data_IF_775463143651
#
_entry.id   IF_775463143651
#
_cell.length_a   1.000
_cell.length_b   1.000
_cell.length_c   1.000
_cell.angle_alpha   90.00
_cell.angle_beta   90.00
_cell.angle_gamma   90.00
#
_symmetry.space_group_name_H-M   'P 1'
#
loop_
_entity.id
_entity.type
_entity.pdbx_description
1 polymer ?
#
# COMPACT_ATOMS: atom_id res chain seq x y z
N UNK A 1 -14.29 -8.41 -24.00
CA UNK A 1 -14.82 -9.55 -23.31
C UNK A 1 -14.95 -11.25 -23.55
N UNK A 2 -14.09 -12.08 -24.50
CA UNK A 2 -13.77 -13.00 -24.88
C UNK A 2 -12.88 -13.67 -23.42
N UNK A 3 -12.05 -12.88 -23.16
CA UNK A 3 -11.27 -13.23 -21.86
C UNK A 3 -11.89 -13.44 -20.69
N UNK A 4 -12.62 -12.63 -20.41
CA UNK A 4 -13.32 -12.43 -19.14
C UNK A 4 -14.47 -14.13 -19.24
N UNK A 5 -15.29 -14.23 -20.50
CA UNK A 5 -15.31 -15.66 -20.73
C UNK A 5 -14.79 -16.99 -20.70
N UNK A 6 -13.44 -16.67 -20.94
CA UNK A 6 -12.71 -18.21 -20.86
C UNK A 6 -12.31 -18.35 -19.17
N UNK A 7 -12.27 -16.76 -18.51
CA UNK A 7 -12.14 -17.46 -17.47
C UNK A 7 -12.97 -17.53 -16.59
N UNK A 8 -14.02 -18.04 -16.83
CA UNK A 8 -15.23 -17.98 -16.16
C UNK A 8 -16.02 -16.84 -15.33
N UNK A 9 -15.24 -15.22 -15.35
CA UNK A 9 -15.79 -14.38 -14.67
C UNK A 9 -16.70 -13.44 -14.95
N UNK A 10 -17.00 -12.73 -14.50
CA UNK A 10 -18.27 -11.83 -14.85
C UNK A 10 -17.47 -10.46 -14.87
N UNK A 11 -17.15 -9.40 -15.54
CA UNK A 11 -16.72 -8.07 -15.55
C UNK A 11 -18.04 -7.07 -15.46
N UNK A 12 -17.52 -6.82 -14.19
CA UNK A 12 -18.84 -5.58 -13.68
C UNK A 12 -17.75 -4.42 -13.81
N UNK A 13 -18.67 -3.27 -14.40
CA UNK A 13 -17.95 -2.24 -14.91
C UNK A 13 -18.81 -0.88 -13.52
N UNK A 14 -17.79 -0.32 -12.91
CA UNK A 14 -18.03 0.63 -12.44
C UNK A 14 -18.48 2.08 -13.20
N UNK A 15 -19.72 2.71 -12.82
CA UNK A 15 -20.21 3.98 -13.85
C UNK A 15 -20.08 5.20 -12.65
N UNK A 16 -19.82 6.36 -13.35
CA UNK A 16 -19.10 7.49 -12.64
C UNK A 16 -20.16 8.19 -11.60
N UNK A 17 -21.58 7.20 -11.54
CA UNK A 17 -22.60 7.48 -10.60
C UNK A 17 -23.19 6.64 -9.91
N UNK A 18 -22.48 5.89 -9.59
CA UNK A 18 -22.72 4.66 -8.61
C UNK A 18 -22.00 4.27 -7.20
N UNK A 19 -21.59 5.26 -5.93
CA UNK A 19 -20.61 5.41 -5.51
C UNK A 19 -20.40 4.13 -4.34
N UNK A 20 -21.82 3.42 -4.42
CA UNK A 20 -22.28 2.22 -3.25
C UNK A 20 -21.79 1.13 -3.25
N UNK A 21 -21.22 1.04 -4.24
CA UNK A 21 -20.30 -0.84 -3.95
C UNK A 21 -18.16 0.17 -3.81
N UNK A 22 -18.10 0.98 -4.97
CA UNK A 22 -16.53 0.99 -4.75
C UNK A 22 -16.11 2.48 -4.32
N UNK A 23 -16.96 3.05 -3.17
CA UNK A 23 -16.34 3.72 -2.98
C UNK A 23 -15.08 3.49 -1.75
N UNK A 24 -14.99 2.80 -0.81
CA UNK A 24 -13.89 2.15 -0.05
C UNK A 24 -12.44 1.97 -0.70
N UNK A 25 -12.83 1.03 -1.34
CA UNK A 25 -11.55 0.22 -2.77
C UNK A 25 -11.11 1.63 -3.54
N UNK A 26 -12.46 3.00 -4.00
CA UNK A 26 -11.93 4.19 -4.73
C UNK A 26 -10.78 5.25 -3.91
N UNK A 27 -11.22 4.93 -2.56
CA UNK A 27 -10.60 5.74 -1.31
C UNK A 27 -9.20 5.30 -1.27
N UNK A 28 -9.31 4.15 -1.48
CA UNK A 28 -7.96 3.44 -1.00
C UNK A 28 -6.94 3.65 -2.14
N UNK A 29 -7.49 3.08 -3.34
CA UNK A 29 -7.06 3.05 -4.95
C UNK A 29 -6.63 5.06 -4.83
N UNK A 30 -6.75 6.11 -4.63
CA UNK A 30 -6.94 7.31 -4.16
C UNK A 30 -5.68 7.06 -3.54
N UNK A 31 -5.64 6.45 -2.09
CA UNK A 31 -4.24 7.04 -1.39
C UNK A 31 -3.50 6.07 -1.89
N UNK A 32 -2.98 4.90 -2.42
CA UNK A 32 -2.04 4.20 -3.27
C UNK A 32 -1.50 5.10 -4.28
N UNK A 33 -2.41 5.54 -4.93
CA UNK A 33 -1.96 5.95 -6.34
C UNK A 33 -1.23 7.57 -5.76
N UNK A 34 -1.95 8.46 -4.63
CA UNK A 34 -1.02 9.25 -4.44
C UNK A 34 0.01 9.11 -4.01
N UNK A 35 0.35 8.32 -3.10
CA UNK A 35 1.44 7.58 -2.69
C UNK A 35 2.53 7.33 -3.55
N UNK A 36 2.35 6.10 -4.69
CA UNK A 36 3.04 5.84 -5.87
C UNK A 36 3.28 6.83 -6.56
N UNK A 37 2.60 8.28 -6.79
CA UNK A 37 2.85 9.01 -7.97
C UNK A 37 4.16 10.14 -7.25
N UNK A 38 4.07 10.54 -5.68
CA UNK A 38 5.42 10.95 -4.68
C UNK A 38 6.48 9.91 -4.87
N UNK A 39 6.24 8.86 -4.80
CA UNK A 39 7.51 8.34 -4.74
C UNK A 39 8.20 7.91 -6.33
N UNK A 40 7.12 7.88 -7.39
CA UNK A 40 8.00 7.97 -8.63
C UNK A 40 8.26 9.21 -9.38
N UNK A 41 7.90 10.12 -8.44
CA UNK A 41 8.36 11.56 -8.77
C UNK A 41 10.09 11.75 -7.93
N UNK A 42 9.85 11.19 -6.81
CA UNK A 42 11.40 11.20 -6.76
C UNK A 42 12.23 10.50 -6.67
N UNK A 43 12.07 8.95 -6.75
CA UNK A 43 12.73 8.17 -7.24
C UNK A 43 12.29 7.20 -8.76
N UNK A 44 11.78 7.89 -9.97
CA UNK A 44 11.37 7.33 -11.06
C UNK A 44 11.99 5.84 -11.54
N UNK A 45 13.77 5.26 -11.41
CA UNK A 45 14.25 4.49 -11.31
C UNK A 45 13.93 2.97 -10.25
N UNK A 46 13.80 3.54 -9.32
CA UNK A 46 13.61 2.69 -8.19
C UNK A 46 11.87 2.02 -7.60
N UNK A 47 11.06 2.71 -8.00
CA UNK A 47 9.39 2.75 -8.07
C UNK A 47 8.99 1.76 -8.34
N UNK A 48 9.39 0.24 -9.04
CA UNK A 48 9.32 -0.89 -8.90
C UNK A 48 9.36 -1.82 -7.39
N UNK A 49 10.63 -1.43 -6.81
CA UNK A 49 10.99 -1.69 -5.51
C UNK A 49 9.77 -1.19 -4.50
N UNK A 50 9.45 0.01 -4.74
CA UNK A 50 8.73 0.52 -3.42
C UNK A 50 6.98 0.14 -3.18
N UNK A 51 6.60 -0.44 -4.50
CA UNK A 51 5.36 -1.20 -4.99
C UNK A 51 5.37 -2.17 -3.74
N UNK A 52 5.96 -3.04 -3.66
CA UNK A 52 6.43 -4.06 -3.08
C UNK A 52 6.04 -3.83 -1.23
N UNK A 53 6.21 -2.60 -1.05
CA UNK A 53 6.48 -1.68 0.10
C UNK A 53 4.85 -1.24 0.54
N UNK A 54 4.19 -0.61 -0.63
CA UNK A 54 2.95 -0.16 -0.69
C UNK A 54 1.71 -1.14 -0.24
N UNK A 55 2.14 -2.24 -1.27
CA UNK A 55 1.47 -3.52 -1.12
C UNK A 55 1.15 -4.16 0.45
N UNK A 56 2.72 -4.15 0.93
CA UNK A 56 2.92 -4.40 2.40
C UNK A 56 2.07 -3.51 3.42
N UNK A 57 2.14 -2.12 3.37
CA UNK A 57 1.52 -1.52 4.33
C UNK A 57 0.05 -1.93 3.94
N UNK A 58 -0.38 -1.94 2.68
CA UNK A 58 -2.00 -2.10 2.38
C UNK A 58 -2.39 -3.16 3.33
N UNK A 59 -2.15 -4.13 3.00
CA UNK A 59 -2.33 -5.93 3.61
C UNK A 59 -2.37 -5.54 4.68
N UNK A 60 -0.89 -5.09 5.74
CA UNK A 60 -0.86 -5.11 6.96
C UNK A 60 -1.91 -3.64 8.07
N UNK A 61 -2.20 -2.93 7.53
CA UNK A 61 -2.70 -1.71 8.11
C UNK A 61 -4.40 -2.14 8.48
N UNK A 62 -4.56 -1.77 9.53
CA UNK A 62 -6.28 -1.43 9.83
C UNK A 62 -6.98 -0.69 9.00
N UNK A 63 -8.48 -1.61 8.62
CA UNK A 63 -9.27 -1.14 7.91
C UNK A 63 -10.28 -0.48 8.57
N UNK A 64 -10.45 0.04 8.92
CA UNK A 64 -12.07 0.93 10.03
C UNK A 64 -13.33 -0.02 9.62
N UNK A 65 -13.72 -0.29 7.98
CA UNK A 65 -14.97 -1.12 7.29
C UNK A 65 -14.84 -1.94 7.31
N UNK A 66 -13.65 -2.87 7.45
CA UNK A 66 -13.47 -4.63 7.31
C UNK A 66 -13.38 -4.89 8.91
N UNK A 67 -13.02 -3.98 9.78
CA UNK A 67 -12.34 -4.15 11.28
C UNK A 67 -11.59 -5.05 11.50
N UNK A 68 -10.60 -5.09 10.17
CA UNK A 68 -9.25 -5.62 10.52
C UNK A 68 -8.30 -5.56 9.71
N UNK A 69 -7.22 -6.38 9.66
CA UNK A 69 -6.18 -6.26 8.31
C UNK A 69 -6.78 -6.42 6.88
N UNK A 70 -6.73 -6.66 5.86
CA UNK A 70 -6.65 -7.41 4.68
C UNK A 70 -5.74 -8.52 4.59
N UNK A 71 -4.72 -8.71 5.20
CA UNK A 71 -3.68 -9.65 5.15
C UNK A 71 -4.54 -10.55 6.42
N UNK A 72 -4.93 -10.37 7.98
CA UNK A 72 -5.75 -10.88 8.14
C UNK A 72 -7.13 -12.13 7.81
N UNK A 73 -7.59 -10.85 7.09
CA UNK A 73 -9.35 -11.17 6.55
C UNK A 73 -8.24 -12.62 5.48
N UNK A 74 -7.45 -12.45 4.81
CA UNK A 74 -7.29 -12.97 3.52
C UNK A 74 -6.41 -14.45 3.80
N UNK A 75 -5.33 -14.32 5.61
CA UNK A 75 -4.56 -15.21 6.17
C UNK A 75 -5.15 -15.93 7.25
N UNK A 76 -6.03 -15.25 8.22
CA UNK A 76 -6.76 -15.51 8.91
C UNK A 76 -5.60 -15.32 10.78
N UNK A 77 -4.21 -14.28 10.44
CA UNK A 77 -3.41 -14.29 10.89
C UNK A 77 -2.99 -13.09 10.93
N UNK A 78 -2.33 -12.42 12.12
CA UNK A 78 -1.41 -11.04 12.04
C UNK A 78 -0.56 -10.94 10.69
N UNK A 79 -0.12 -9.71 10.15
CA UNK A 79 0.71 -9.69 9.03
C UNK A 79 2.36 -9.75 10.29
N UNK A 80 3.20 -10.32 9.62
CA UNK A 80 4.73 -10.34 10.35
C UNK A 80 4.91 -8.90 10.36
N UNK A 81 5.23 -8.48 12.16
CA UNK A 81 6.05 -7.53 11.84
C UNK A 81 7.43 -7.19 11.21
N UNK A 82 7.55 -6.13 10.62
CA UNK A 82 8.99 -5.88 10.21
C UNK A 82 9.75 -5.06 11.38
N UNK A 83 10.99 -5.52 11.68
CA UNK A 83 11.65 -5.45 13.24
C UNK A 83 12.70 -4.05 12.21
N UNK A 84 12.98 -3.22 12.97
CA UNK A 84 13.73 -2.05 12.83
C UNK A 84 14.92 -2.34 12.61
N UNK A 85 15.73 -2.21 11.76
CA UNK A 85 17.08 -2.50 11.67
C UNK A 85 18.11 -1.57 12.69
N UNK A 86 18.65 -2.53 13.58
CA UNK A 86 20.01 -2.06 14.84
C UNK A 86 21.36 -2.02 13.76
N UNK A 87 21.88 -0.89 14.00
CA UNK A 87 23.05 -0.57 13.48
C UNK A 87 24.21 -1.63 14.52
N UNK A 88 24.31 -2.65 13.94
CA UNK A 88 25.33 -3.69 14.16
C UNK A 88 24.60 -5.78 14.29
N UNK A 89 23.64 -5.41 13.74
CA UNK A 89 22.80 -7.29 13.66
C UNK A 89 23.49 -7.83 12.39
N UNK A 90 24.28 -7.10 11.48
CA UNK A 90 24.68 -7.66 10.29
C UNK A 90 26.37 -7.34 10.16
N UNK A 91 27.52 -8.18 9.64
CA UNK A 91 28.25 -8.46 9.24
C UNK A 91 28.59 -7.95 7.78
N UNK A 92 27.71 -8.45 7.43
CA UNK A 92 28.07 -8.14 5.83
C UNK A 92 27.24 -6.65 5.18
N UNK A 93 28.03 -5.83 4.83
CA UNK A 93 27.81 -4.58 4.47
C UNK A 93 26.62 -4.35 3.57
N UNK A 94 26.52 -5.46 2.56
CA UNK A 94 25.32 -5.18 1.54
C UNK A 94 24.29 -5.34 2.72
N UNK A 95 24.05 -6.09 3.16
CA UNK A 95 22.96 -6.55 4.17
C UNK A 95 22.49 -5.31 5.29
N UNK A 96 23.50 -4.29 5.40
CA UNK A 96 23.24 -3.37 6.06
C UNK A 96 22.61 -2.13 5.32
N UNK A 97 23.15 -2.00 4.44
CA UNK A 97 22.90 -1.12 3.27
C UNK A 97 21.26 -1.09 2.73
N UNK A 98 21.08 -2.43 2.47
CA UNK A 98 19.64 -2.67 1.82
C UNK A 98 18.94 -2.43 3.11
N UNK A 99 19.12 -2.55 4.46
CA UNK A 99 17.87 -2.36 5.96
C UNK A 99 18.17 -1.62 6.00
N UNK A 100 19.11 -0.53 5.85
CA UNK A 100 18.90 1.00 6.04
C UNK A 100 18.10 1.41 5.31
N UNK A 101 18.24 1.14 3.56
CA UNK A 101 17.26 2.24 2.70
C UNK A 101 16.09 1.61 2.92
N UNK A 102 15.71 -0.02 3.31
CA UNK A 102 14.42 -0.34 3.80
C UNK A 102 13.83 0.30 4.67
N UNK A 103 14.55 0.88 6.20
CA UNK A 103 14.45 1.44 7.15
C UNK A 103 14.00 3.31 6.71
N UNK A 104 14.40 3.71 5.78
CA UNK A 104 14.32 5.05 5.50
C UNK A 104 13.16 4.96 4.57
N UNK A 105 13.05 3.92 3.31
CA UNK A 105 12.04 4.03 2.71
C UNK A 105 10.55 3.76 3.63
N UNK A 106 10.64 2.86 5.11
CA UNK A 106 9.28 2.59 5.87
C UNK A 106 9.12 4.09 6.28
N UNK A 107 10.12 5.08 6.54
CA UNK A 107 9.87 6.56 7.29
C UNK A 107 9.49 7.25 6.33
N UNK A 108 9.88 7.31 5.00
CA UNK A 108 9.09 7.75 3.90
C UNK A 108 7.71 7.76 4.11
N UNK A 109 7.15 6.52 3.24
CA UNK A 109 6.22 5.77 3.49
C UNK A 109 5.19 6.19 4.64
N UNK A 110 6.07 6.28 5.73
CA UNK A 110 4.96 6.48 6.83
C UNK A 110 4.66 8.14 6.38
N UNK A 111 5.34 8.75 6.40
CA UNK A 111 5.36 10.57 6.30
C UNK A 111 4.65 10.74 5.21
N UNK A 112 4.21 9.99 3.82
CA UNK A 112 3.67 10.18 2.84
C UNK A 112 1.96 9.84 2.97
N UNK A 113 1.90 8.92 3.50
CA UNK A 113 0.62 8.35 3.78
C UNK A 113 -0.10 9.06 5.08
N UNK A 114 0.88 9.44 5.65
CA UNK A 114 0.12 10.18 6.82
C UNK A 114 -0.52 11.52 6.37
N UNK A 115 0.48 12.00 5.62
CA UNK A 115 -0.39 13.75 4.99
C UNK A 115 -1.33 13.20 3.83
N UNK A 116 -1.57 11.72 3.25
CA UNK A 116 -2.58 11.64 2.02
C UNK A 116 -3.69 11.59 3.12
N UNK A 117 -3.31 10.89 4.38
CA UNK A 117 -4.53 10.44 5.26
C UNK A 117 -5.47 12.41 5.73
N UNK A 118 -4.42 13.10 5.54
CA UNK A 118 -4.60 14.41 5.99
C UNK A 118 -5.32 15.39 5.24
N UNK A 119 -4.94 15.16 4.06
CA UNK A 119 -5.70 15.70 2.71
C UNK A 119 -6.77 15.26 2.27
N UNK A 120 -6.76 13.92 2.75
CA UNK A 120 -8.09 13.26 2.85
C UNK A 120 -9.09 13.44 3.92
N UNK A 121 -9.11 13.89 5.04
CA UNK A 121 -9.55 14.54 5.59
C UNK A 121 -10.04 15.80 5.74
N UNK A 122 -9.36 16.50 5.16
CA UNK A 122 -9.12 17.71 4.51
C UNK A 122 -10.63 18.22 3.62
N UNK A 123 -10.41 17.19 2.62
CA UNK A 123 -11.25 17.03 1.29
C UNK A 123 -12.70 16.44 1.71
N UNK A 124 -12.68 15.95 3.08
CA UNK A 124 -14.07 15.06 3.24
C UNK A 124 -14.58 16.17 4.02
N UNK A 125 -14.71 17.50 4.62
CA UNK A 125 -15.55 18.74 5.05
C UNK A 125 -15.94 19.41 3.78
#
# INVERSE_FOLDING_TARGET
>A
MELFKLQGTKLQMSSDYHPETDGQTEVINRCLESYLRCFASDQPKSWASWMAWAEYWYNSTYHVSIGKTPFEVVYGRQAPSIVRFLSNETKVAAVALELSERDEALKQLKLHLQKAQEQMAAYAN
#
